data_IF_977993698007
#
_entry.id   IF_977993698007
#
_cell.length_a   1.000
_cell.length_b   1.000
_cell.length_c   1.000
_cell.angle_alpha   90.00
_cell.angle_beta   90.00
_cell.angle_gamma   90.00
#
_symmetry.space_group_name_H-M   'P 1'
#
loop_
_entity.id
_entity.type
_entity.pdbx_description
1 polymer ?
#
# COMPACT_ATOMS: atom_id res chain seq x y z
N UNK A 1 -15.83 -21.73 4.63
CA UNK A 1 -16.07 -22.36 5.23
C UNK A 1 -17.77 -21.33 6.09
N UNK A 2 -18.53 -22.42 7.43
CA UNK A 2 -19.70 -21.24 7.80
C UNK A 2 -18.71 -20.64 9.46
N UNK A 3 -19.19 -19.75 9.02
CA UNK A 3 -19.11 -18.52 9.82
C UNK A 3 -18.26 -19.65 11.50
N UNK A 4 -19.50 -19.76 11.99
CA UNK A 4 -19.40 -20.58 13.58
C UNK A 4 -18.45 -22.07 13.29
N UNK A 5 -18.46 -22.32 12.01
CA UNK A 5 -17.27 -23.68 11.77
C UNK A 5 -15.66 -23.08 12.34
N UNK A 6 -15.61 -21.43 11.66
CA UNK A 6 -14.44 -21.45 11.65
C UNK A 6 -13.87 -20.87 13.28
N UNK A 7 -14.80 -20.29 13.76
CA UNK A 7 -14.81 -19.73 15.43
C UNK A 7 -14.41 -20.78 16.44
N UNK A 8 -14.96 -22.19 15.68
CA UNK A 8 -14.82 -23.71 16.49
C UNK A 8 -13.19 -23.36 16.06
N UNK A 9 -12.75 -23.54 14.86
CA UNK A 9 -11.29 -23.76 14.61
C UNK A 9 -10.39 -23.26 15.46
N UNK A 10 -10.76 -21.85 15.17
CA UNK A 10 -9.93 -20.62 15.64
C UNK A 10 -9.75 -21.02 17.29
N UNK A 11 -10.53 -21.15 17.98
CA UNK A 11 -11.10 -20.94 19.50
C UNK A 11 -9.81 -22.41 19.89
N UNK A 12 -10.26 -23.58 19.04
CA UNK A 12 -9.37 -24.67 19.15
C UNK A 12 -7.68 -24.43 19.08
N UNK A 13 -7.25 -23.52 18.15
CA UNK A 13 -6.15 -23.38 17.53
C UNK A 13 -5.13 -22.36 18.33
N UNK A 14 -6.15 -21.07 19.05
CA UNK A 14 -5.49 -20.14 19.63
C UNK A 14 -5.57 -20.77 21.30
N UNK A 15 -6.46 -21.78 22.21
CA UNK A 15 -5.94 -22.50 23.39
C UNK A 15 -4.58 -23.31 23.64
N UNK A 16 -4.85 -24.24 21.98
CA UNK A 16 -3.35 -24.76 22.32
C UNK A 16 -2.12 -24.40 21.61
N UNK A 17 -1.92 -23.14 21.01
CA UNK A 17 -0.94 -22.09 20.81
C UNK A 17 -0.31 -22.04 22.51
N UNK A 18 -1.25 -21.38 23.04
CA UNK A 18 -0.92 -20.67 24.55
C UNK A 18 -1.07 -21.59 25.66
N UNK A 19 -1.21 -23.26 24.85
CA UNK A 19 -0.81 -23.80 26.19
C UNK A 19 0.25 -24.71 25.78
N UNK A 20 1.03 -24.31 25.11
CA UNK A 20 2.43 -24.12 24.60
C UNK A 20 3.21 -23.34 24.76
N UNK A 21 2.63 -21.72 24.99
CA UNK A 21 3.59 -20.33 25.57
C UNK A 21 2.27 -19.73 25.58
N UNK A 22 2.12 -18.81 26.78
CA UNK A 22 1.44 -17.80 26.81
C UNK A 22 1.91 -16.54 25.63
N UNK A 23 3.30 -16.47 25.37
CA UNK A 23 3.98 -15.50 24.39
C UNK A 23 3.28 -15.35 23.42
N UNK A 24 3.16 -16.53 22.64
CA UNK A 24 2.66 -16.75 21.30
C UNK A 24 1.21 -15.91 21.18
N UNK A 25 1.53 -14.89 20.09
CA UNK A 25 0.52 -14.50 19.52
C UNK A 25 -0.74 -14.93 19.08
N UNK A 26 -1.39 -14.70 18.81
CA UNK A 26 -2.56 -15.18 18.15
C UNK A 26 -3.62 -14.51 17.43
N UNK A 27 -3.99 -14.54 16.29
CA UNK A 27 -5.59 -13.49 15.97
C UNK A 27 -6.14 -13.86 14.64
N UNK A 28 -6.91 -13.27 14.15
CA UNK A 28 -7.82 -13.44 13.55
C UNK A 28 -9.13 -12.40 12.93
N UNK A 29 -9.93 -12.51 12.03
CA UNK A 29 -10.35 -13.83 11.53
C UNK A 29 -9.38 -14.25 10.15
N UNK A 30 -8.69 -12.88 9.69
CA UNK A 30 -8.30 -13.44 8.27
C UNK A 30 -9.53 -13.48 7.57
N UNK A 31 -10.32 -12.59 7.36
CA UNK A 31 -11.40 -12.79 6.27
C UNK A 31 -11.22 -11.99 5.56
N UNK A 32 -11.96 -12.10 4.32
CA UNK A 32 -11.91 -10.99 3.01
C UNK A 32 -12.57 -10.16 3.25
N UNK A 33 -12.90 -8.80 2.52
CA UNK A 33 -13.35 -7.59 2.36
C UNK A 33 -13.95 -6.86 3.98
N UNK A 34 -13.06 -6.97 5.13
CA UNK A 34 -13.18 -6.63 6.10
C UNK A 34 -14.83 -7.49 7.19
N UNK A 35 -14.90 -8.60 6.70
CA UNK A 35 -16.11 -9.18 7.27
C UNK A 35 -15.52 -9.69 8.64
N UNK A 36 -16.67 -10.03 9.22
CA UNK A 36 -16.81 -10.87 10.67
C UNK A 36 -16.12 -10.44 12.24
N UNK A 37 -16.15 -8.89 11.84
CA UNK A 37 -14.83 -8.32 12.94
C UNK A 37 -15.89 -8.73 14.78
N UNK A 38 -16.78 -7.40 14.50
CA UNK A 38 -17.77 -7.86 15.28
C UNK A 38 -18.17 -9.25 16.24
N UNK A 39 -18.15 -9.99 15.43
CA UNK A 39 -18.98 -11.53 16.02
C UNK A 39 -17.91 -12.27 16.25
N UNK A 40 -16.53 -12.14 15.89
CA UNK A 40 -15.54 -12.68 15.78
C UNK A 40 -15.11 -12.09 17.47
N UNK A 41 -14.95 -10.79 17.74
CA UNK A 41 -14.45 -10.10 18.89
C UNK A 41 -15.63 -10.78 20.34
N UNK A 42 -16.80 -10.48 19.63
CA UNK A 42 -17.93 -11.27 20.77
C UNK A 42 -17.96 -12.83 20.50
N UNK A 43 -17.40 -13.36 19.68
CA UNK A 43 -17.37 -14.95 20.14
C UNK A 43 -15.95 -15.10 20.71
N UNK A 44 -15.14 -14.77 21.02
CA UNK A 44 -13.45 -14.90 21.78
C UNK A 44 -14.14 -14.18 23.24
N UNK A 45 -14.77 -13.20 22.95
CA UNK A 45 -15.13 -12.92 24.66
C UNK A 45 -15.81 -13.61 25.25
N UNK A 46 -17.12 -14.21 24.83
CA UNK A 46 -18.21 -15.19 25.06
C UNK A 46 -17.70 -16.06 25.59
N UNK A 47 -16.80 -16.78 24.34
CA UNK A 47 -15.83 -18.33 25.08
C UNK A 47 -14.92 -18.29 25.48
N UNK A 48 -14.41 -16.94 26.03
CA UNK A 48 -12.64 -16.76 26.13
C UNK A 48 -11.71 -17.31 25.24
N UNK A 49 -11.79 -17.26 24.10
CA UNK A 49 -10.82 -17.47 23.52
C UNK A 49 -9.82 -16.42 23.37
N UNK A 50 -8.36 -17.43 23.24
CA UNK A 50 -7.60 -15.83 23.73
C UNK A 50 -7.16 -15.33 22.23
N UNK A 51 -7.59 -14.20 22.31
CA UNK A 51 -6.88 -13.25 21.13
C UNK A 51 -5.93 -11.96 21.25
N UNK A 52 -4.61 -11.66 20.29
CA UNK A 52 -3.67 -10.97 20.80
C UNK A 52 -4.13 -10.06 19.53
N UNK A 53 -4.47 -9.98 18.54
CA UNK A 53 -4.77 -9.09 17.51
C UNK A 53 -5.72 -9.61 16.34
N UNK A 54 -6.44 -8.69 15.46
CA UNK A 54 -7.27 -8.49 15.04
C UNK A 54 -6.59 -8.92 13.61
N UNK A 55 -7.19 -9.32 12.63
CA UNK A 55 -6.41 -9.88 11.15
C UNK A 55 -7.48 -9.61 10.00
N UNK A 56 -7.64 -9.52 9.30
CA UNK A 56 -8.17 -8.86 7.92
C UNK A 56 -7.84 -8.37 6.33
N UNK A 57 -8.58 -8.73 5.35
CA UNK A 57 -8.32 -8.04 4.26
C UNK A 57 -8.93 -7.07 3.87
N UNK A 58 -8.34 -6.57 2.33
CA UNK A 58 -9.50 -5.84 1.66
C UNK A 58 -8.46 -5.33 0.69
N UNK A 59 -8.85 -5.06 -0.43
CA UNK A 59 -7.85 -4.45 -2.00
C UNK A 59 -8.78 -3.44 -2.71
N UNK A 60 -7.82 -2.20 -2.92
CA UNK A 60 -8.73 -1.33 -3.77
C UNK A 60 -10.19 -1.87 -5.03
N UNK A 61 -9.87 -3.23 -5.11
CA UNK A 61 -10.64 -3.30 -6.11
C UNK A 61 -12.18 -4.50 -5.83
N UNK A 62 -11.97 -4.61 -4.47
CA UNK A 62 -13.42 -4.72 -3.71
C UNK A 62 -14.70 -3.90 -4.07
N UNK A 63 -15.70 -4.27 -3.89
CA UNK A 63 -16.75 -3.64 -4.13
C UNK A 63 -17.05 -2.77 -2.96
N UNK A 64 -17.72 -1.78 -3.02
CA UNK A 64 -18.36 -0.73 -1.62
C UNK A 64 -18.99 -1.56 -1.49
N UNK A 65 -20.33 -2.49 -1.86
CA UNK A 65 -20.94 -3.69 -1.28
C UNK A 65 -20.79 -4.70 -0.33
N UNK A 66 -19.24 -5.02 -0.97
CA UNK A 66 -18.72 -6.43 0.32
C UNK A 66 -17.65 -5.24 1.04
N UNK A 67 -17.18 -4.39 1.05
CA UNK A 67 -16.16 -3.57 2.11
C UNK A 67 -17.20 -2.59 3.54
N UNK A 68 -18.10 -2.39 2.67
CA UNK A 68 -19.12 -1.29 3.77
C UNK A 68 -20.30 -1.77 3.54
N UNK A 69 -21.35 -2.40 3.12
CA UNK A 69 -22.18 -3.36 2.99
C UNK A 69 -23.03 -3.79 4.17
N UNK A 70 -24.54 -3.40 4.67
CA UNK A 70 -24.95 -3.43 5.87
C UNK A 70 -24.51 -5.36 6.76
N UNK A 71 -24.45 -6.21 6.08
CA UNK A 71 -24.05 -7.62 5.86
C UNK A 71 -23.53 -8.29 4.56
N UNK A 72 -22.90 -9.29 4.90
CA UNK A 72 -22.61 -10.22 4.10
C UNK A 72 -23.51 -10.84 3.19
N UNK A 73 -24.75 -11.06 3.29
CA UNK A 73 -25.97 -11.44 2.60
C UNK A 73 -26.38 -10.70 2.05
N UNK A 74 -26.07 -9.11 1.92
CA UNK A 74 -27.34 -8.08 1.50
C UNK A 74 -26.55 -8.40 -0.27
N UNK A 75 -27.36 -8.68 -0.67
CA UNK A 75 -27.34 -8.56 -2.66
C UNK A 75 -27.77 -6.95 -2.79
N UNK A 76 -27.63 -6.80 -4.31
CA UNK A 76 -27.12 -5.23 -4.71
C UNK A 76 -28.11 -4.68 -4.81
N UNK A 77 -29.52 -5.11 -4.27
CA UNK A 77 -30.48 -4.45 -4.38
C UNK A 77 -31.57 -3.70 -2.71
N UNK A 78 -30.88 -4.75 -1.76
CA UNK A 78 -31.26 -4.55 -0.32
C UNK A 78 -30.25 -3.34 0.39
N UNK A 79 -29.94 -2.50 -0.31
CA UNK A 79 -28.93 -1.86 0.90
C UNK A 79 -29.62 -0.24 0.96
N UNK A 80 -29.52 0.08 2.16
CA UNK A 80 -30.25 0.63 2.61
C UNK A 80 -30.04 2.36 1.95
N UNK A 81 -31.37 3.11 2.11
CA UNK A 81 -31.31 4.87 1.24
C UNK A 81 -30.41 5.05 1.96
N UNK A 82 -29.22 5.73 0.91
CA UNK A 82 -28.18 6.84 1.40
C UNK A 82 -26.84 6.31 1.82
N UNK A 83 -26.74 4.56 1.35
CA UNK A 83 -25.76 4.12 1.55
C UNK A 83 -24.55 4.47 0.13
N UNK A 84 -23.44 5.18 0.64
CA UNK A 84 -22.34 5.49 -0.33
C UNK A 84 -22.14 4.36 -1.44
N UNK A 85 -22.56 5.00 -2.83
CA UNK A 85 -22.58 3.67 -4.05
C UNK A 85 -21.14 3.67 -4.67
N UNK A 86 -20.54 5.24 -4.36
CA UNK A 86 -19.76 5.63 -5.10
C UNK A 86 -18.43 5.96 -4.09
N UNK A 87 -17.79 4.88 -3.50
CA UNK A 87 -16.10 5.41 -2.83
C UNK A 87 -14.99 5.16 -4.19
N UNK A 88 -14.62 6.22 -4.31
CA UNK A 88 -13.40 5.50 -5.08
C UNK A 88 -12.23 4.71 -4.71
N UNK A 89 -11.38 4.18 -6.00
CA UNK A 89 -10.94 2.60 -5.38
C UNK A 89 -9.21 2.87 -4.48
N UNK A 90 -9.02 3.85 -5.01
CA UNK A 90 -7.85 4.82 -3.89
C UNK A 90 -8.03 5.22 -2.47
N UNK A 91 -9.47 5.39 -2.14
CA UNK A 91 -9.78 6.07 -0.56
C UNK A 91 -10.53 4.21 -0.08
N UNK A 92 -11.07 3.16 -0.83
CA UNK A 92 -11.63 1.77 -0.19
C UNK A 92 -10.58 1.15 0.65
N UNK A 93 -9.58 0.92 0.64
CA UNK A 93 -8.60 -0.32 1.66
C UNK A 93 -8.24 1.29 3.27
N UNK A 94 -8.22 2.34 3.13
CA UNK A 94 -8.04 3.07 4.40
C UNK A 94 -9.55 3.34 4.83
N UNK A 95 -10.33 3.48 4.10
CA UNK A 95 -11.66 4.01 4.93
C UNK A 95 -12.05 2.34 5.28
N UNK A 96 -11.98 1.56 4.34
CA UNK A 96 -12.35 -0.19 5.68
C UNK A 96 -10.94 -0.38 6.63
N UNK A 97 -9.96 0.06 6.77
CA UNK A 97 -9.21 -0.01 7.20
C UNK A 97 -9.73 0.76 8.88
N UNK A 98 -10.31 2.24 8.62
CA UNK A 98 -10.98 3.01 9.65
C UNK A 98 -12.37 2.48 9.83
N UNK A 99 -12.71 1.46 9.12
CA UNK A 99 -14.52 0.96 9.81
C UNK A 99 -13.97 0.08 10.76
N UNK A 100 -12.76 -1.08 10.15
CA UNK A 100 -12.31 -2.13 11.45
C UNK A 100 -12.05 -1.57 12.27
N UNK A 101 -10.80 -0.44 12.47
CA UNK A 101 -10.55 0.06 13.66
C UNK A 101 -11.74 0.67 14.59
N UNK A 102 -12.85 1.38 13.62
CA UNK A 102 -14.01 1.49 14.85
C UNK A 102 -14.62 0.26 15.30
N UNK A 103 -14.66 -0.50 14.59
CA UNK A 103 -15.53 -1.99 15.27
C UNK A 103 -14.72 -2.62 16.34
N UNK A 104 -13.44 -2.53 15.83
CA UNK A 104 -12.67 -2.98 17.32
C UNK A 104 -12.96 -2.13 18.69
N UNK A 105 -12.67 -0.61 18.61
CA UNK A 105 -12.76 0.18 20.00
C UNK A 105 -14.32 0.35 20.25
N UNK A 106 -15.25 -0.62 19.71
CA UNK A 106 -16.44 -0.49 20.19
C UNK A 106 -17.09 -2.24 20.83
N UNK A 107 -15.84 -2.80 20.83
CA UNK A 107 -15.76 -4.15 21.40
C UNK A 107 -15.13 -4.17 22.59
N UNK A 108 -15.54 -5.18 23.42
CA UNK A 108 -14.49 -5.70 25.18
C UNK A 108 -13.30 -5.76 24.48
N UNK A 109 -12.48 -5.48 23.76
CA UNK A 109 -11.20 -5.23 23.11
C UNK A 109 -10.93 -4.39 22.75
N UNK A 110 -10.82 -2.88 23.19
CA UNK A 110 -10.66 -2.32 21.94
C UNK A 110 -9.38 -1.51 21.54
N UNK A 111 -8.24 -1.81 22.32
CA UNK A 111 -6.49 -1.83 22.06
C UNK A 111 -5.76 -3.06 21.29
N UNK A 112 -7.00 -3.57 20.53
CA UNK A 112 -6.05 -4.64 19.95
C UNK A 112 -5.36 -4.44 18.28
N UNK A 113 -4.19 -4.70 18.26
CA UNK A 113 -3.39 -4.27 17.11
C UNK A 113 -4.13 -4.80 15.90
N UNK A 114 -4.33 -4.33 14.93
CA UNK A 114 -5.04 -4.37 13.79
C UNK A 114 -3.92 -4.70 12.20
N UNK A 115 -3.75 -5.94 12.46
CA UNK A 115 -2.81 -6.27 10.80
C UNK A 115 -3.76 -6.65 9.60
N UNK A 116 -3.71 -5.89 8.78
CA UNK A 116 -4.18 -5.82 7.47
C UNK A 116 -2.90 -6.99 6.78
N UNK A 117 -3.36 -8.50 6.55
CA UNK A 117 -2.43 -8.87 6.32
C UNK A 117 -2.64 -9.16 4.55
N UNK A 118 -3.37 -8.94 3.97
CA UNK A 118 -3.26 -8.54 2.35
C UNK A 118 -4.18 -7.33 2.36
N UNK A 119 -3.13 -6.66 1.16
CA UNK A 119 -4.48 -5.68 0.13
C UNK A 119 -3.60 -5.16 -0.96
N UNK A 120 -3.62 -4.76 -1.79
CA UNK A 120 -2.77 -4.19 -3.41
C UNK A 120 -3.90 -3.12 -3.81
N UNK A 121 -3.33 -2.15 -4.61
CA UNK A 121 -3.54 -1.52 -5.56
C UNK A 121 -4.83 -2.13 -6.72
N UNK A 122 -5.76 -1.21 -7.33
CA UNK A 122 -6.55 -1.56 -8.03
C UNK A 122 -5.92 -2.40 -9.70
N UNK A 123 -6.47 -3.15 -9.74
CA UNK A 123 -5.50 -4.02 -11.21
C UNK A 123 -6.11 -4.06 -12.23
N UNK A 124 -7.09 -2.84 -12.55
CA UNK A 124 -7.64 -2.63 -13.76
C UNK A 124 -6.39 -1.80 -14.67
N UNK A 125 -6.67 -2.44 -16.26
CA UNK A 125 -5.68 -2.37 -17.13
C UNK A 125 -4.21 -2.86 -17.20
N UNK A 126 -4.15 -3.93 -16.32
CA UNK A 126 -2.83 -4.18 -16.00
C UNK A 126 -2.13 -3.63 -15.35
N UNK A 127 -2.75 -2.37 -14.57
CA UNK A 127 -1.96 -1.90 -14.11
C UNK A 127 -0.81 -1.64 -12.63
N UNK A 128 -1.41 -2.86 -11.64
CA UNK A 128 0.16 -3.21 -11.67
C UNK A 128 1.11 -3.44 -11.73
N UNK A 129 1.63 -3.64 -13.14
CA UNK A 129 2.87 -3.20 -13.90
C UNK A 129 3.44 -2.08 -13.75
N UNK A 130 2.80 -1.13 -13.97
CA UNK A 130 2.82 0.04 -13.93
C UNK A 130 3.36 1.10 -13.26
N UNK A 131 3.49 1.92 -13.48
CA UNK A 131 4.48 3.53 -12.45
C UNK A 131 2.94 3.89 -12.01
N UNK A 132 1.97 3.29 -12.07
CA UNK A 132 0.62 3.69 -11.25
C UNK A 132 1.09 2.96 -10.07
N UNK A 133 1.26 2.49 -9.70
CA UNK A 133 1.83 1.29 -8.32
C UNK A 133 2.55 2.64 -6.84
N UNK A 134 3.44 3.22 -7.39
CA UNK A 134 4.10 4.39 -7.06
C UNK A 134 3.03 5.25 -6.05
N UNK A 135 2.91 6.58 -6.98
CA UNK A 135 1.68 7.02 -6.32
C UNK A 135 0.53 6.19 -5.62
N UNK A 136 -0.25 5.58 -6.09
CA UNK A 136 -1.74 4.65 -5.43
C UNK A 136 -0.80 4.26 -4.20
N UNK A 137 0.02 3.55 -3.84
CA UNK A 137 1.09 2.60 -2.92
C UNK A 137 0.81 4.04 -1.60
N UNK A 138 1.74 5.07 -1.90
CA UNK A 138 2.14 6.54 -1.67
C UNK A 138 0.67 7.19 -0.82
N UNK A 139 -0.55 7.05 -1.65
CA UNK A 139 -1.92 7.41 -1.23
C UNK A 139 -2.18 6.78 -0.43
N UNK A 140 -2.03 5.52 -0.22
CA UNK A 140 -2.68 4.40 0.39
C UNK A 140 -2.30 4.55 1.77
N UNK A 141 -0.93 4.83 1.98
CA UNK A 141 -0.12 4.72 2.96
C UNK A 141 -0.36 5.96 3.83
N UNK A 142 -0.55 7.57 3.14
CA UNK A 142 -0.99 8.66 3.21
C UNK A 142 -2.29 9.00 4.15
N UNK A 143 -3.12 7.61 3.90
CA UNK A 143 -4.61 7.81 4.22
C UNK A 143 -5.10 6.61 5.37
N UNK A 144 -3.92 5.74 5.26
CA UNK A 144 -3.89 4.34 6.36
C UNK A 144 -3.61 4.66 7.40
N UNK A 145 -4.74 5.19 8.53
CA UNK A 145 -4.49 5.46 9.79
C UNK A 145 -4.83 4.04 10.76
N UNK A 146 -4.46 4.22 11.93
CA UNK A 146 -4.95 2.74 12.69
C UNK A 146 -4.98 1.38 12.19
N UNK A 147 -4.08 1.49 11.50
CA UNK A 147 -3.37 0.21 11.26
C UNK A 147 -1.95 -0.22 11.91
N UNK A 148 -1.81 -1.47 12.13
CA UNK A 148 -0.41 -1.63 13.00
C UNK A 148 0.62 -2.58 11.90
N UNK A 149 -0.24 -2.94 11.05
CA UNK A 149 0.68 -3.75 10.05
C UNK A 149 -0.27 -3.91 8.70
N UNK A 150 0.17 -3.33 7.47
CA UNK A 150 0.02 -3.38 6.23
C UNK A 150 0.40 -4.23 5.00
N UNK A 151 0.25 -5.56 5.17
CA UNK A 151 1.11 -6.17 4.57
C UNK A 151 0.32 -6.23 2.53
N UNK A 152 1.14 -5.84 1.74
CA UNK A 152 1.01 -5.61 0.44
C UNK A 152 1.26 -6.81 -0.03
N UNK A 153 0.22 -7.56 -0.65
CA UNK A 153 -0.35 -8.83 -1.44
C UNK A 153 -0.03 -8.97 -2.82
N UNK A 154 1.69 -8.80 -3.18
CA UNK A 154 2.46 -9.97 -3.10
C UNK A 154 3.84 -8.97 -3.32
N UNK A 155 5.21 -9.55 -2.22
CA UNK A 155 6.66 -9.17 -2.97
C UNK A 155 7.04 -9.72 -4.12
N UNK A 156 6.64 -11.03 -4.84
CA UNK A 156 6.62 -11.21 -6.04
C UNK A 156 5.63 -12.15 -6.46
N UNK A 157 5.97 -12.27 -8.14
CA UNK A 157 5.12 -12.96 -8.82
C UNK A 157 5.29 -14.15 -8.58
N UNK A 158 6.17 -15.08 -8.20
CA UNK A 158 6.04 -16.29 -8.03
C UNK A 158 5.10 -16.77 -6.89
N UNK A 159 3.62 -17.25 -7.62
CA UNK A 159 2.56 -16.87 -7.71
C UNK A 159 1.82 -18.47 -8.46
N UNK A 160 1.48 -18.68 -7.49
CA UNK A 160 0.01 -19.92 -8.25
C UNK A 160 -1.36 -20.15 -8.32
N UNK A 161 -2.02 -19.16 -7.18
CA UNK A 161 -3.67 -19.66 -7.32
C UNK A 161 -3.84 -19.97 -8.65
N UNK A 162 -3.65 -19.14 -9.68
CA UNK A 162 -4.06 -19.73 -11.05
C UNK A 162 -3.39 -20.37 -11.55
N UNK A 163 -2.57 -20.92 -11.09
CA UNK A 163 -1.15 -21.79 -11.45
C UNK A 163 -0.34 -20.68 -12.66
N UNK A 164 0.88 -21.62 -12.97
CA UNK A 164 2.00 -20.93 -13.30
C UNK A 164 1.88 -19.58 -14.27
N UNK A 165 2.77 -18.25 -13.89
CA UNK A 165 2.24 -17.03 -14.55
C UNK A 165 2.64 -17.31 -15.99
N UNK A 166 2.14 -17.23 -17.02
CA UNK A 166 2.06 -17.48 -18.13
C UNK A 166 3.74 -16.65 -19.05
N UNK A 167 3.42 -15.02 -18.57
CA UNK A 167 4.41 -14.47 -19.11
C UNK A 167 4.87 -13.17 -17.92
N UNK A 168 5.76 -12.30 -17.80
CA UNK A 168 6.73 -11.66 -16.76
C UNK A 168 5.14 -10.48 -16.62
N UNK A 169 4.84 -9.73 -17.48
CA UNK A 169 3.59 -8.61 -16.85
C UNK A 169 2.51 -9.10 -17.30
N UNK A 170 1.57 -8.82 -16.69
CA UNK A 170 0.03 -9.60 -17.04
C UNK A 170 -1.05 -8.57 -16.13
N UNK A 171 -0.61 -8.27 -14.93
CA UNK A 171 -1.12 -7.45 -13.93
C UNK A 171 -1.50 -7.98 -12.47
N UNK A 172 -0.51 -9.04 -12.32
CA UNK A 172 0.18 -9.87 -11.28
C UNK A 172 0.26 -8.85 -10.17
N UNK A 173 0.22 -9.45 -9.02
CA UNK A 173 -0.28 -9.00 -7.66
C UNK A 173 1.33 -8.35 -7.05
N UNK A 174 2.68 -9.28 -8.07
CA UNK A 174 4.20 -8.78 -6.65
C UNK A 174 4.54 -7.69 -7.29
N UNK A 175 5.86 -7.48 -6.28
CA UNK A 175 6.35 -6.15 -6.52
C UNK A 175 7.44 -6.55 -7.43
N UNK A 176 7.70 -7.87 -7.74
CA UNK A 176 8.62 -8.19 -8.74
C UNK A 176 7.89 -9.38 -9.86
N UNK A 177 8.25 -8.83 -11.12
CA UNK A 177 7.57 -10.32 -12.41
C UNK A 177 8.48 -11.08 -11.99
N UNK A 178 7.80 -11.99 -12.80
CA UNK A 178 8.28 -13.50 -12.80
C UNK A 178 9.63 -13.94 -13.85
N UNK A 179 10.64 -14.71 -12.88
CA UNK A 179 12.28 -14.59 -13.59
C UNK A 179 12.67 -13.70 -12.44
N UNK A 180 11.70 -12.59 -11.66
CA UNK A 180 12.99 -11.76 -10.71
C UNK A 180 13.42 -10.40 -11.22
N UNK A 181 12.05 -10.24 -11.91
CA UNK A 181 12.28 -8.75 -12.95
C UNK A 181 11.99 -7.38 -11.85
N UNK A 182 12.70 -6.58 -12.02
CA UNK A 182 11.72 -5.71 -10.65
C UNK A 182 10.46 -4.62 -11.28
N UNK A 183 9.30 -4.45 -11.15
CA UNK A 183 8.23 -3.67 -11.24
C UNK A 183 8.77 -2.18 -10.25
N UNK A 184 7.84 -1.24 -11.31
CA UNK A 184 7.93 -0.22 -10.70
C UNK A 184 7.65 -0.14 -9.42
N UNK A 185 6.86 -0.69 -8.89
CA UNK A 185 6.42 -0.81 -7.25
C UNK A 185 7.59 -1.13 -6.31
N UNK A 186 8.44 -2.49 -6.96
CA UNK A 186 9.56 -2.57 -5.95
C UNK A 186 10.21 -1.15 -6.13
N UNK A 187 10.25 -0.34 -6.58
CA UNK A 187 10.98 0.93 -7.12
C UNK A 187 10.67 1.90 -5.91
N UNK A 188 9.48 1.90 -6.22
CA UNK A 188 8.37 2.53 -5.31
C UNK A 188 8.23 2.14 -3.84
N UNK A 189 8.45 1.21 -3.60
CA UNK A 189 8.65 0.59 -1.86
C UNK A 189 9.97 1.21 -1.57
N UNK A 190 11.10 1.18 -2.45
CA UNK A 190 12.49 1.78 -2.22
C UNK A 190 12.37 3.18 -1.77
N UNK A 191 11.63 3.95 -2.61
CA UNK A 191 11.40 4.87 -2.53
C UNK A 191 10.92 5.60 -0.90
N UNK A 192 9.40 5.06 -0.40
CA UNK A 192 8.86 5.26 0.36
C UNK A 192 9.78 4.69 1.17
N UNK A 193 10.37 3.92 1.48
CA UNK A 193 11.55 3.19 2.55
C UNK A 193 12.03 4.19 3.24
N UNK A 194 12.93 5.48 2.41
CA UNK A 194 13.62 6.13 3.16
C UNK A 194 12.54 7.43 3.73
N UNK A 195 11.25 7.46 4.15
CA UNK A 195 10.74 7.64 5.45
C UNK A 195 11.04 7.84 6.25
N UNK A 196 10.92 9.40 7.36
CA UNK A 196 11.78 9.05 8.21
C UNK A 196 10.10 8.38 9.05
N UNK A 197 10.61 8.52 10.47
CA UNK A 197 9.21 8.22 12.42
C UNK A 197 8.45 9.26 11.88
N UNK A 198 8.93 10.45 12.03
CA UNK A 198 7.86 11.60 12.43
C UNK A 198 6.86 12.14 11.32
N UNK A 199 5.48 11.54 11.12
CA UNK A 199 4.79 12.51 10.34
C UNK A 199 4.76 13.78 10.29
N UNK A 200 5.11 14.49 9.67
CA UNK A 200 4.50 16.07 10.13
C UNK A 200 2.89 16.17 9.18
N UNK A 201 1.88 17.10 9.45
CA UNK A 201 0.63 17.00 9.18
C UNK A 201 1.18 18.24 7.83
N UNK A 202 0.59 17.50 7.03
CA UNK A 202 0.04 18.86 5.82
C UNK A 202 -1.45 19.13 5.17
N UNK A 203 -1.77 19.31 4.67
CA UNK A 203 -3.31 19.99 4.14
C UNK A 203 -3.10 18.99 2.43
N UNK A 204 -1.78 18.36 1.95
CA UNK A 204 -2.06 18.11 0.32
C UNK A 204 -2.60 16.62 0.81
N UNK A 205 -3.45 15.98 -0.15
CA UNK A 205 -3.47 14.76 -0.98
C UNK A 205 -2.78 13.69 -1.58
N UNK A 206 -1.57 14.41 -1.72
CA UNK A 206 -0.69 14.09 -2.83
C UNK A 206 1.12 14.43 -1.83
N UNK A 207 1.45 14.35 -1.17
CA UNK A 207 2.35 14.64 -0.18
C UNK A 207 2.83 14.09 1.27
N UNK A 208 3.38 13.44 1.30
CA UNK A 208 3.80 12.93 2.60
C UNK A 208 5.15 13.54 2.79
N UNK A 209 5.31 14.43 4.44
CA UNK A 209 6.37 14.64 4.96
C UNK A 209 6.93 13.96 5.79
N UNK A 210 7.72 13.80 6.31
CA UNK A 210 8.52 12.90 7.44
C UNK A 210 10.01 13.76 7.76
N UNK A 211 9.99 13.66 9.10
CA UNK A 211 11.49 14.13 9.46
C UNK A 211 11.78 13.10 10.09
N UNK A 212 13.02 12.75 10.39
CA UNK A 212 14.35 11.54 10.64
C UNK A 212 14.18 12.14 12.28
N UNK A 213 15.14 11.57 13.23
CA UNK A 213 15.75 11.47 14.59
C UNK A 213 17.15 12.69 14.22
N UNK A 214 17.52 12.70 13.32
CA UNK A 214 17.96 13.75 13.09
C UNK A 214 17.96 14.83 12.43
N UNK A 215 16.73 15.41 12.46
CA UNK A 215 16.18 16.60 11.92
C UNK A 215 16.39 16.77 10.42
N UNK A 216 16.53 15.82 9.38
CA UNK A 216 16.71 15.75 7.95
C UNK A 216 15.12 15.65 7.64
N UNK A 217 14.67 16.25 6.61
CA UNK A 217 13.11 15.69 6.11
C UNK A 217 13.02 15.02 5.18
N UNK A 218 12.15 13.99 5.07
CA UNK A 218 11.90 12.90 3.43
C UNK A 218 10.64 13.04 3.44
N UNK A 219 10.27 13.85 2.06
CA UNK A 219 9.31 14.22 1.83
C UNK A 219 9.17 13.30 0.11
N UNK A 220 7.39 12.53 0.34
CA UNK A 220 7.26 11.90 -0.94
C UNK A 220 5.99 12.58 -1.54
N UNK A 221 6.11 13.09 -2.91
CA UNK A 221 5.21 13.80 -3.73
C UNK A 221 5.11 12.91 -4.97
N UNK A 222 3.65 13.20 -5.39
CA UNK A 222 3.06 12.13 -6.33
C UNK A 222 2.40 13.10 -7.00
N UNK A 223 1.90 12.31 -8.56
CA UNK A 223 0.54 12.70 -9.50
C UNK A 223 0.19 11.51 -10.06
N UNK A 224 -1.21 10.66 -8.97
CA UNK A 224 -2.03 9.95 -9.21
C UNK A 224 -2.60 10.10 -10.12
N UNK A 225 -3.30 8.95 -11.23
CA UNK A 225 -3.96 9.12 -12.37
C UNK A 225 -4.34 7.81 -12.62
N UNK A 226 -5.56 7.58 -12.45
CA UNK A 226 -6.18 6.29 -12.95
C UNK A 226 -5.80 5.63 -13.83
N UNK A 227 -6.21 4.29 -14.16
CA UNK A 227 -5.54 4.05 -15.66
C UNK A 227 -6.74 3.79 -16.72
N UNK A 228 -7.51 4.52 -16.23
CA UNK A 228 -9.05 4.48 -17.16
C UNK A 228 -8.79 6.00 -17.62
N UNK A 229 -8.26 6.86 -17.01
CA UNK A 229 -7.79 8.70 -17.10
C UNK A 229 -6.53 8.86 -18.05
N UNK A 230 -6.77 9.85 -19.13
CA UNK A 230 -6.05 10.45 -19.68
C UNK A 230 -5.29 11.39 -18.46
N UNK A 231 -3.95 11.59 -17.96
CA UNK A 231 -3.47 12.59 -16.99
C UNK A 231 -2.61 13.72 -17.97
N UNK A 232 -2.35 14.57 -16.99
CA UNK A 232 -1.60 16.07 -17.17
C UNK A 232 -0.36 15.99 -16.51
N UNK A 233 0.63 16.96 -16.65
CA UNK A 233 1.87 17.04 -15.93
C UNK A 233 1.16 18.48 -15.11
N UNK A 234 1.46 17.91 -13.61
CA UNK A 234 0.88 19.11 -12.96
C UNK A 234 2.46 19.72 -12.39
N UNK A 235 2.42 20.74 -11.68
CA UNK A 235 3.67 21.75 -11.73
C UNK A 235 3.06 21.76 -9.77
N UNK A 236 3.91 21.46 -8.90
CA UNK A 236 3.33 21.25 -7.58
C UNK A 236 4.94 22.16 -6.82
N UNK A 237 4.54 23.27 -6.36
CA UNK A 237 5.40 24.12 -5.53
C UNK A 237 5.49 23.88 -4.21
N UNK A 238 6.51 23.08 -3.55
CA UNK A 238 6.50 23.25 -1.85
C UNK A 238 7.21 24.21 -1.20
N UNK A 239 7.05 25.02 -0.50
CA UNK A 239 6.93 26.06 0.28
C UNK A 239 7.26 25.63 1.51
N UNK A 240 8.69 25.53 2.00
CA UNK A 240 9.72 25.35 3.15
C UNK A 240 9.90 26.20 4.28
N UNK A 241 9.16 26.15 5.52
CA UNK A 241 9.76 26.44 6.66
C UNK A 241 10.58 26.32 7.71
N UNK A 242 11.62 27.13 8.40
CA UNK A 242 12.09 25.75 9.60
C UNK A 242 13.46 25.56 8.90
N UNK A 243 13.41 25.86 7.95
CA UNK A 243 15.20 25.44 7.43
C UNK A 243 15.84 26.28 6.36
N UNK A 244 16.80 26.58 6.09
CA UNK A 244 17.70 27.17 5.36
C UNK A 244 16.57 27.92 3.94
N UNK A 245 16.77 29.00 3.91
CA UNK A 245 16.48 29.54 2.49
C UNK A 245 16.93 28.50 0.80
N UNK A 246 17.93 28.64 1.19
CA UNK A 246 18.77 27.78 0.02
C UNK A 246 19.37 26.34 0.67
N UNK A 247 18.51 25.37 1.37
CA UNK A 247 19.01 24.13 1.71
C UNK A 247 19.59 23.28 0.50
N UNK A 248 20.22 22.36 1.07
CA UNK A 248 20.70 21.13 0.17
C UNK A 248 19.57 20.20 -0.04
N UNK A 249 18.86 20.13 -0.73
CA UNK A 249 18.06 18.73 -1.46
C UNK A 249 18.68 17.52 -2.47
N UNK A 250 18.09 16.01 -1.65
CA UNK A 250 18.37 15.48 -3.19
C UNK A 250 16.84 14.90 -3.78
N UNK A 251 16.97 14.84 -4.95
CA UNK A 251 15.80 14.09 -5.58
C UNK A 251 15.73 12.55 -6.32
N UNK A 252 14.82 11.78 -5.75
CA UNK A 252 15.00 10.44 -6.67
C UNK A 252 13.57 10.28 -6.98
N UNK A 253 13.37 9.21 -8.09
CA UNK A 253 12.25 9.34 -8.49
C UNK A 253 11.39 8.00 -9.87
N UNK A 254 10.64 7.99 -9.22
CA UNK A 254 9.33 6.65 -10.35
C UNK A 254 8.96 7.05 -11.06
N UNK A 255 8.74 6.95 -12.76
CA UNK A 255 8.41 7.53 -13.68
C UNK A 255 8.83 7.34 -15.15
N UNK A 256 8.02 7.56 -16.03
CA UNK A 256 8.10 6.97 -17.20
C UNK A 256 9.55 6.84 -17.85
N UNK A 257 10.65 7.21 -17.21
CA UNK A 257 11.90 7.14 -17.25
C UNK A 257 12.99 6.55 -16.28
N UNK A 258 12.28 5.94 -15.21
CA UNK A 258 12.93 6.20 -13.73
C UNK A 258 12.18 4.86 -13.42
N UNK A 259 13.06 3.94 -12.95
CA UNK A 259 12.42 2.80 -12.55
C UNK A 259 11.14 2.11 -13.15
N UNK A 260 11.08 2.29 -14.42
CA UNK A 260 10.00 1.60 -15.48
C UNK A 260 10.67 0.39 -16.15
N UNK A 261 10.35 -0.54 -15.94
CA UNK A 261 11.13 -1.57 -16.41
C UNK A 261 10.16 -1.87 -18.40
N UNK A 262 8.64 -1.58 -18.41
CA UNK A 262 7.96 -2.03 -19.49
C UNK A 262 8.70 -1.55 -21.04
N UNK A 263 9.21 -0.39 -20.92
CA UNK A 263 9.67 0.45 -22.24
C UNK A 263 10.89 -0.74 -22.15
N UNK A 264 11.45 -1.34 -21.63
CA UNK A 264 12.73 -1.93 -21.52
C UNK A 264 12.22 -2.93 -22.17
N UNK A 265 11.40 -3.55 -21.30
CA UNK A 265 11.08 -4.80 -21.91
C UNK A 265 10.35 -5.17 -23.47
N UNK A 266 9.37 -4.26 -23.73
CA UNK A 266 8.88 -3.89 -24.90
C UNK A 266 10.42 -4.21 -26.18
N UNK A 267 11.00 -2.92 -25.59
CA UNK A 267 12.20 -2.98 -26.70
C UNK A 267 13.12 -4.56 -26.80
N UNK A 268 12.83 -5.13 -25.59
CA UNK A 268 13.49 -6.64 -25.23
C UNK A 268 12.95 -7.47 -26.90
N UNK A 269 11.62 -6.96 -27.30
CA UNK A 269 10.82 -7.98 -27.73
C UNK A 269 9.37 -8.40 -27.05
N UNK A 270 9.27 -8.20 -25.83
CA UNK A 270 8.77 -8.80 -24.93
C UNK A 270 8.71 -10.60 -24.53
N UNK A 271 9.88 -10.54 -24.37
CA UNK A 271 9.67 -12.03 -24.38
C UNK A 271 8.87 -13.01 -23.07
N UNK A 272 8.36 -14.16 -23.81
CA UNK A 272 7.72 -14.88 -22.84
C UNK A 272 8.45 -15.45 -21.73
N UNK A 273 9.82 -16.18 -21.65
CA UNK A 273 10.43 -16.45 -20.83
C UNK A 273 11.97 -15.84 -21.04
N UNK A 274 12.03 -14.72 -20.29
CA UNK A 274 13.23 -13.65 -20.37
C UNK A 274 14.44 -15.11 -19.86
N UNK A 275 15.11 -15.40 -20.41
CA UNK A 275 16.42 -15.66 -19.81
C UNK A 275 17.03 -15.07 -18.66
N UNK A 276 18.05 -15.94 -17.85
CA UNK A 276 18.70 -15.04 -17.00
C UNK A 276 19.65 -13.51 -16.67
N UNK A 277 20.11 -13.73 -17.82
CA UNK A 277 21.13 -12.69 -18.50
C UNK A 277 20.05 -10.99 -18.50
N UNK A 278 19.13 -11.57 -19.29
CA UNK A 278 17.61 -10.90 -19.88
C UNK A 278 17.58 -10.20 -19.05
N UNK A 279 17.08 -10.54 -17.67
CA UNK A 279 16.30 -10.12 -16.66
C UNK A 279 17.25 -9.14 -16.21
N UNK A 280 18.79 -10.07 -15.41
CA UNK A 280 19.89 -9.31 -15.61
C UNK A 280 19.55 -7.85 -16.00
N UNK A 281 19.62 -7.68 -17.05
CA UNK A 281 19.91 -6.59 -18.05
C UNK A 281 18.88 -5.56 -17.72
N UNK A 282 17.64 -6.15 -17.79
CA UNK A 282 16.48 -5.66 -17.81
C UNK A 282 16.70 -4.71 -16.18
N UNK A 283 16.98 -5.08 -15.20
CA UNK A 283 17.09 -4.82 -14.14
C UNK A 283 18.27 -3.28 -13.39
N UNK A 284 18.86 -4.06 -13.93
CA UNK A 284 20.45 -3.28 -14.50
C UNK A 284 20.22 -1.35 -14.90
N UNK A 285 19.01 -1.97 -16.13
CA UNK A 285 18.82 -0.60 -16.96
C UNK A 285 17.72 0.18 -16.38
N UNK A 286 17.08 -0.15 -15.63
CA UNK A 286 15.68 0.02 -14.86
C UNK A 286 16.06 0.88 -13.25
N UNK A 287 16.92 -0.05 -12.95
CA UNK A 287 17.46 0.25 -11.63
C UNK A 287 17.43 2.03 -11.05
N UNK A 288 17.41 2.71 -10.09
CA UNK A 288 17.22 3.68 -10.05
C UNK A 288 18.20 4.49 -9.55
N UNK A 289 18.55 5.85 -10.29
CA UNK A 289 20.10 6.37 -10.36
C UNK A 289 20.43 6.86 -9.15
N UNK A 290 21.39 7.40 -8.73
CA UNK A 290 22.17 8.22 -7.79
C UNK A 290 20.80 9.06 -7.53
N UNK A 291 20.32 9.93 -6.19
CA UNK A 291 19.76 10.70 -6.00
C UNK A 291 20.53 12.29 -6.69
N UNK A 292 19.94 12.72 -7.07
CA UNK A 292 20.22 14.39 -8.11
C UNK A 292 20.09 15.12 -7.49
N UNK A 293 21.32 15.85 -6.29
CA UNK A 293 21.78 16.99 -6.07
C UNK A 293 21.20 18.44 -6.73
N UNK A 294 20.06 19.10 -5.67
CA UNK A 294 19.69 20.45 -6.01
C UNK A 294 19.62 20.94 -5.11
N UNK A 295 19.39 22.87 -4.86
CA UNK A 295 19.20 23.34 -3.72
C UNK A 295 17.49 23.83 -4.10
N UNK A 296 16.49 24.16 -2.47
CA UNK A 296 15.87 25.12 -2.46
C UNK A 296 16.03 26.49 -3.45
N UNK A 297 15.44 26.79 -3.97
CA UNK A 297 15.09 28.45 -4.29
C UNK A 297 14.51 29.72 -3.09
N UNK A 298 14.95 30.13 -2.44
CA UNK A 298 14.63 31.00 -1.58
C UNK A 298 13.40 30.59 -0.46
N UNK A 299 13.18 29.22 -0.24
CA UNK A 299 13.20 28.01 0.63
C UNK A 299 11.50 27.65 -0.29
N UNK A 300 11.93 27.36 -1.44
CA UNK A 300 11.01 26.91 -1.78
C UNK A 300 11.47 26.23 -3.29
N UNK A 301 10.56 24.80 -3.64
CA UNK A 301 10.71 23.99 -4.50
C UNK A 301 9.67 23.85 -5.60
N UNK A 302 9.87 23.91 -6.82
CA UNK A 302 8.99 23.42 -7.68
C UNK A 302 9.20 22.44 -8.64
N UNK A 303 8.22 21.20 -8.25
CA UNK A 303 8.42 19.89 -9.41
C UNK A 303 7.29 19.64 -10.10
N UNK A 304 7.99 19.12 -11.66
CA UNK A 304 7.30 19.07 -12.55
C UNK A 304 6.93 17.20 -12.31
N UNK A 305 5.38 16.94 -11.79
CA UNK A 305 4.83 15.49 -11.58
C UNK A 305 4.24 14.97 -12.95
N UNK A 306 4.92 14.21 -13.70
CA UNK A 306 4.59 13.45 -14.98
C UNK A 306 3.39 12.80 -14.59
N UNK A 307 2.27 12.18 -14.99
CA UNK A 307 1.22 11.47 -14.51
C UNK A 307 1.99 10.07 -14.74
N UNK A 308 1.47 9.67 -13.30
CA UNK A 308 1.73 8.58 -12.49
C UNK A 308 3.62 8.61 -11.86
N UNK A 309 3.85 9.98 -11.69
CA UNK A 309 5.71 10.00 -10.86
C UNK A 309 5.18 10.48 -9.71
N UNK A 310 6.10 9.05 -8.56
CA UNK A 310 6.34 9.50 -7.31
C UNK A 310 7.78 9.87 -7.65
N UNK A 311 7.93 11.21 -6.38
CA UNK A 311 8.90 12.11 -6.17
C UNK A 311 9.64 11.46 -4.55
N UNK A 312 10.93 10.89 -4.18
CA UNK A 312 11.33 11.36 -2.87
C UNK A 312 12.30 12.51 -3.01
N UNK A 313 11.95 13.30 -1.93
CA UNK A 313 12.93 14.29 -1.88
C UNK A 313 13.23 14.39 -0.23
N UNK A 314 15.01 14.75 -0.24
CA UNK A 314 15.44 14.51 0.87
C UNK A 314 16.11 15.91 0.87
N UNK A 315 15.63 16.29 2.61
CA UNK A 315 16.37 18.13 2.74
C UNK A 315 17.29 18.04 3.84
N UNK A 316 18.38 17.92 3.60
CA UNK A 316 19.65 17.53 4.89
C UNK A 316 19.23 18.42 6.15
N UNK A 317 19.32 18.03 7.18
CA UNK A 317 19.43 18.45 8.42
C UNK A 317 20.37 20.19 8.41
N UNK A 318 19.96 21.42 8.42
CA UNK A 318 21.03 22.50 8.93
C UNK A 318 21.38 22.75 10.26
N UNK A 319 22.99 22.19 9.85
CA UNK A 319 24.08 22.74 11.33
C UNK A 319 22.82 24.03 11.27
N UNK A 320 22.36 23.56 13.04
CA UNK A 320 21.72 25.26 13.70
C UNK A 320 23.73 25.76 14.11
#
# INVERSE_FOLDING_TARGET
PRKKSYFDLYAHTARALKAVSPRLRVGGPASSAAYWIPDFLKYCADNHAPVDFVSTHGYADDTVEDLFGPNEEVRPVDLPPGFPKDIPMDERVARAIAKVRGQIQASTMPNLPLMWTEWNVQGMNESRDTIFVGPALANTIRQANGVDMLSFWTFSDVFEEGGPIPKPFEGEFGLRAKGGINKPSYYAYGLLHQLGDQRIANSSSNVIVTKSADGSLAIAAWNLVDPDKQGQTHTMTLNFRGVPAEAKITLQRVDSEHGNVLPRYAAMGKPVDPTPVQVEQLNRETALPAPEPSNLKNGKLDLELTPNALVMIKVQAGQK
#
